data_IF_770811203559
#
_entry.id   IF_770811203559
#
_cell.length_a   1.000
_cell.length_b   1.000
_cell.length_c   1.000
_cell.angle_alpha   90.00
_cell.angle_beta   90.00
_cell.angle_gamma   90.00
#
_symmetry.space_group_name_H-M   'P 1'
#
loop_
_entity.id
_entity.type
_entity.pdbx_description
1 polymer ?
#
# COMPACT_ATOMS: atom_id res chain seq x y z
N UNK A 1 -12.24 19.61 -31.01
CA UNK A 1 -10.79 18.81 -29.96
C UNK A 1 -9.79 18.82 -30.53
N UNK A 2 -8.80 20.03 -30.73
CA UNK A 2 -7.61 20.02 -30.99
C UNK A 2 -6.55 18.57 -30.97
N UNK A 3 -6.63 17.88 -31.76
CA UNK A 3 -5.55 16.88 -31.21
C UNK A 3 -4.23 17.41 -31.75
N UNK A 4 -3.60 17.22 -30.13
CA UNK A 4 -2.14 17.43 -30.79
C UNK A 4 -1.44 16.49 -31.46
N UNK A 5 -0.75 16.19 -32.33
CA UNK A 5 -0.89 14.81 -33.20
C UNK A 5 0.47 14.38 -32.21
N UNK A 6 0.35 13.11 -31.83
CA UNK A 6 1.75 12.49 -31.64
C UNK A 6 1.62 12.79 -30.14
N UNK A 7 0.45 13.17 -28.91
CA UNK A 7 0.66 13.32 -27.47
C UNK A 7 -0.24 12.53 -26.87
N UNK A 8 -0.07 12.39 -25.58
CA UNK A 8 -1.64 11.45 -24.94
C UNK A 8 -1.78 12.22 -24.18
N UNK A 9 -2.80 13.24 -24.10
CA UNK A 9 -3.77 13.87 -23.41
C UNK A 9 -4.66 13.12 -22.36
N UNK A 10 -4.51 13.58 -20.67
CA UNK A 10 -5.46 12.40 -19.91
C UNK A 10 -6.29 13.73 -19.06
N UNK A 11 -7.31 13.32 -18.67
CA UNK A 11 -7.91 13.86 -17.68
C UNK A 11 -7.54 13.86 -16.32
N UNK A 12 -8.06 15.07 -15.47
CA UNK A 12 -7.32 14.99 -14.14
C UNK A 12 -8.56 14.92 -13.41
N UNK A 13 -8.57 14.51 -12.13
CA UNK A 13 -9.45 14.28 -10.84
C UNK A 13 -8.36 14.54 -9.44
N UNK A 14 -9.69 15.29 -8.67
CA UNK A 14 -9.53 15.33 -7.31
C UNK A 14 -9.97 13.92 -6.60
N UNK A 15 -8.82 13.24 -5.94
CA UNK A 15 -9.63 12.53 -4.96
C UNK A 15 -9.13 13.18 -3.27
N UNK A 16 -10.55 12.83 -2.92
CA UNK A 16 -10.68 13.54 -1.50
C UNK A 16 -10.78 12.72 -0.33
N UNK A 17 -9.97 13.29 0.67
CA UNK A 17 -9.92 11.72 1.60
C UNK A 17 -9.74 12.75 2.88
N UNK A 18 -10.78 12.12 4.01
CA UNK A 18 -10.67 12.72 5.05
C UNK A 18 -9.91 11.63 6.06
N UNK A 19 -8.94 11.85 6.88
CA UNK A 19 -8.07 11.42 7.45
C UNK A 19 -8.70 10.78 8.71
N UNK A 20 -9.30 12.31 9.16
CA UNK A 20 -10.11 12.11 10.81
C UNK A 20 -11.88 11.79 10.88
N UNK A 21 -12.35 11.83 11.65
CA UNK A 21 -14.02 12.18 11.85
C UNK A 21 -14.58 13.09 11.19
N UNK A 22 -15.50 13.01 11.41
CA UNK A 22 -16.74 13.93 11.19
C UNK A 22 -16.65 15.90 11.23
N UNK A 23 -15.85 15.14 12.85
CA UNK A 23 -16.06 16.33 14.14
C UNK A 23 -14.63 17.14 13.68
N UNK A 24 -14.12 16.88 13.19
CA UNK A 24 -12.21 17.36 13.11
C UNK A 24 -11.45 16.54 11.62
N UNK A 25 -12.34 17.09 10.77
CA UNK A 25 -12.17 16.82 9.15
C UNK A 25 -10.56 17.05 8.80
N UNK A 26 -9.86 16.06 8.82
CA UNK A 26 -8.26 16.83 8.22
C UNK A 26 -8.60 15.97 6.16
N UNK A 27 -9.05 16.89 5.78
CA UNK A 27 -9.13 16.32 4.75
C UNK A 27 -7.85 16.55 3.57
N UNK A 28 -7.42 15.61 2.66
CA UNK A 28 -6.39 15.45 2.19
C UNK A 28 -6.82 15.03 0.44
N UNK A 29 -6.55 16.16 -0.42
CA UNK A 29 -6.48 16.26 -1.41
C UNK A 29 -5.08 15.66 -2.72
N UNK A 30 -6.02 15.23 -3.35
CA UNK A 30 -4.82 14.44 -4.69
C UNK A 30 -5.10 14.50 -5.85
N UNK A 31 -4.29 15.41 -6.39
CA UNK A 31 -5.17 15.44 -7.81
C UNK A 31 -4.26 14.32 -8.54
N UNK A 32 -4.87 13.91 -9.19
CA UNK A 32 -4.52 12.30 -10.18
C UNK A 32 -4.53 12.76 -11.57
N UNK A 33 -4.23 11.81 -12.33
CA UNK A 33 -4.31 11.80 -13.63
C UNK A 33 -5.23 10.61 -13.94
N UNK A 34 -6.25 10.76 -14.63
CA UNK A 34 -7.02 9.41 -15.54
C UNK A 34 -6.52 8.83 -16.68
N UNK A 35 -5.23 8.04 -16.79
CA UNK A 35 -5.32 7.32 -17.78
C UNK A 35 -5.73 6.39 -17.72
N UNK A 36 -6.83 5.64 -18.50
CA UNK A 36 -7.83 4.42 -18.65
C UNK A 36 -7.02 3.37 -19.70
N UNK A 37 -6.59 2.10 -19.07
CA UNK A 37 -6.29 1.26 -20.21
C UNK A 37 -7.58 1.00 -21.10
N UNK A 38 -7.15 0.93 -22.14
CA UNK A 38 -7.80 0.64 -23.43
C UNK A 38 -6.98 -0.33 -24.41
N UNK A 39 -7.56 -1.22 -24.43
CA UNK A 39 -7.09 -2.36 -25.45
C UNK A 39 -5.84 -3.73 -24.14
N UNK A 40 -5.29 -4.57 -24.55
CA UNK A 40 -4.20 -5.41 -23.93
C UNK A 40 -3.21 -4.87 -22.81
N UNK A 41 -3.51 -5.99 -22.00
CA UNK A 41 -2.24 -5.49 -20.92
C UNK A 41 -0.78 -5.32 -21.11
N UNK A 42 -0.28 -4.32 -20.73
CA UNK A 42 0.86 -3.82 -21.41
C UNK A 42 1.44 -4.52 -19.80
N UNK A 43 2.57 -5.55 -20.14
CA UNK A 43 3.10 -5.97 -18.69
C UNK A 43 4.84 -4.86 -18.41
N UNK A 44 5.26 -4.06 -19.47
CA UNK A 44 6.08 -3.32 -19.48
C UNK A 44 5.66 -2.27 -18.28
N UNK A 45 4.27 -1.93 -18.32
CA UNK A 45 3.97 -0.80 -17.44
C UNK A 45 3.39 -1.40 -15.59
N UNK A 46 3.56 -2.26 -15.62
CA UNK A 46 3.66 -3.25 -14.10
C UNK A 46 4.47 -3.10 -13.48
N UNK A 47 4.51 -2.20 -12.54
CA UNK A 47 4.71 -2.58 -11.00
C UNK A 47 4.83 -3.56 -10.30
N UNK A 48 6.44 -3.94 -9.69
CA UNK A 48 6.28 -5.64 -9.29
C UNK A 48 5.43 -4.82 -7.25
N UNK A 49 4.54 -5.66 -7.03
CA UNK A 49 4.37 -6.11 -5.69
C UNK A 49 5.23 -6.94 -4.49
N UNK A 50 5.67 -6.77 -3.84
CA UNK A 50 5.91 -7.96 -2.98
C UNK A 50 4.66 -8.53 -2.63
N UNK A 51 5.10 -10.11 -2.56
CA UNK A 51 4.25 -10.88 -1.69
C UNK A 51 4.12 -10.40 -0.36
N UNK A 52 3.16 -11.01 0.26
CA UNK A 52 2.94 -11.17 2.01
C UNK A 52 4.03 -11.74 2.35
N UNK A 53 4.72 -13.22 1.77
CA UNK A 53 5.70 -13.56 2.03
C UNK A 53 7.69 -13.06 1.99
N UNK A 54 7.07 -11.42 1.31
CA UNK A 54 8.62 -10.79 0.96
C UNK A 54 8.57 -10.01 2.99
N UNK A 55 7.34 -9.65 3.08
CA UNK A 55 7.62 -9.32 4.56
C UNK A 55 7.93 -10.04 5.64
N UNK A 56 7.15 -11.24 5.62
CA UNK A 56 7.42 -12.76 6.46
C UNK A 56 8.58 -13.08 6.49
N UNK A 57 9.37 -13.05 4.98
CA UNK A 57 10.55 -13.82 5.31
C UNK A 57 11.48 -12.59 5.68
N UNK A 58 11.17 -11.11 6.18
CA UNK A 58 11.94 -10.28 6.66
C UNK A 58 11.84 -10.45 8.65
N UNK A 59 10.44 -10.45 8.83
CA UNK A 59 10.40 -10.80 10.15
C UNK A 59 10.71 -11.67 11.06
N UNK A 60 10.41 -13.34 10.10
CA UNK A 60 11.04 -14.64 10.33
C UNK A 60 12.28 -14.67 10.24
N UNK A 61 13.18 -13.67 9.24
CA UNK A 61 14.51 -13.28 9.65
C UNK A 61 14.85 -12.68 11.17
N UNK A 62 14.12 -11.45 11.32
CA UNK A 62 14.07 -11.11 12.79
C UNK A 62 14.12 -11.99 13.82
N UNK A 63 12.74 -12.95 14.19
CA UNK A 63 12.40 -13.50 15.12
C UNK A 63 13.21 -14.66 15.28
N UNK A 64 14.23 -15.42 14.07
CA UNK A 64 15.46 -16.68 14.12
C UNK A 64 16.53 -15.98 14.83
N UNK A 65 16.99 -14.63 14.31
CA UNK A 65 18.30 -14.18 14.69
C UNK A 65 18.11 -13.25 15.98
N UNK A 66 17.07 -12.31 15.86
CA UNK A 66 17.16 -11.66 17.00
C UNK A 66 18.41 -10.37 17.33
N UNK A 67 20.06 -11.12 17.47
CA UNK A 67 21.10 -10.63 17.47
C UNK A 67 21.85 -10.82 16.57
N UNK A 68 22.69 -9.76 16.52
CA UNK A 68 23.90 -10.22 15.31
C UNK A 68 25.12 -9.55 15.91
N UNK A 69 26.04 -10.55 15.49
CA UNK A 69 27.30 -9.59 16.85
C UNK A 69 27.36 -9.13 17.88
N UNK A 70 26.40 -9.57 19.09
CA UNK A 70 26.70 -9.33 20.01
C UNK A 70 25.07 -8.48 20.15
N UNK A 71 24.95 -7.61 19.23
CA UNK A 71 24.19 -6.71 19.25
C UNK A 71 22.54 -6.76 18.66
N UNK A 72 21.30 -5.69 19.28
CA UNK A 72 20.00 -6.64 18.89
C UNK A 72 19.46 -5.90 17.62
N UNK A 73 19.28 -6.68 15.98
CA UNK A 73 18.49 -6.72 15.61
C UNK A 73 17.38 -4.74 15.54
N UNK A 74 16.80 -4.71 14.44
CA UNK A 74 16.06 -3.35 14.50
C UNK A 74 14.99 -3.95 13.15
N UNK A 75 13.81 -3.60 13.04
CA UNK A 75 13.07 -3.57 11.71
C UNK A 75 12.42 -1.79 12.17
N UNK A 76 13.03 -1.31 10.70
CA UNK A 76 12.64 0.13 10.64
C UNK A 76 11.63 0.29 9.34
N UNK A 77 10.55 1.09 9.80
CA UNK A 77 9.94 1.47 8.81
C UNK A 77 9.41 2.80 7.79
N UNK A 78 10.20 2.93 6.90
CA UNK A 78 9.65 4.40 6.23
C UNK A 78 9.01 4.50 5.13
N UNK A 79 8.50 6.32 5.43
CA UNK A 79 7.49 5.85 4.11
C UNK A 79 8.11 7.10 2.94
N UNK A 80 7.74 6.80 2.08
CA UNK A 80 9.07 8.02 0.62
C UNK A 80 7.54 8.97 0.79
N UNK A 81 7.80 10.23 1.34
CA UNK A 81 6.89 11.18 0.55
C UNK A 81 6.70 11.41 -1.16
N UNK A 82 5.46 11.60 -1.92
CA UNK A 82 5.18 11.92 -2.77
C UNK A 82 6.21 11.05 -3.90
N UNK A 83 6.58 9.37 -3.33
CA UNK A 83 6.88 8.16 -4.17
C UNK A 83 7.22 8.60 -6.06
N UNK A 84 6.00 9.27 -6.13
CA UNK A 84 5.40 8.75 -8.27
C UNK A 84 6.39 10.39 -8.54
N UNK A 85 6.24 11.32 -7.59
CA UNK A 85 6.86 12.70 -8.22
C UNK A 85 8.40 12.43 -8.21
N UNK A 86 9.13 11.73 -7.52
CA UNK A 86 10.39 11.26 -7.73
C UNK A 86 10.83 10.81 -8.44
N UNK A 87 9.88 9.70 -9.52
CA UNK A 87 10.15 9.33 -10.75
C UNK A 87 10.15 10.33 -12.08
N UNK A 88 10.83 10.48 -13.36
CA UNK A 88 10.58 11.21 -14.56
C UNK A 88 9.81 10.30 -15.74
N UNK A 89 8.94 10.58 -15.93
CA UNK A 89 8.10 10.16 -17.18
C UNK A 89 8.93 9.52 -18.17
N UNK A 90 8.49 8.52 -18.51
CA UNK A 90 9.52 8.66 -20.45
C UNK A 90 8.22 9.03 -21.37
N UNK A 91 7.41 8.96 -21.29
CA UNK A 91 6.25 9.33 -22.30
C UNK A 91 6.14 11.03 -21.76
N UNK A 92 5.52 11.78 -23.00
CA UNK A 92 5.01 12.85 -23.16
C UNK A 92 3.82 12.71 -22.60
N UNK A 93 3.11 13.15 -21.35
CA UNK A 93 2.12 12.84 -20.77
C UNK A 93 1.27 14.46 -20.53
N UNK A 94 0.32 14.78 -21.16
CA UNK A 94 0.00 16.09 -20.91
C UNK A 94 -1.73 16.05 -20.07
N UNK A 95 -1.79 16.65 -19.37
CA UNK A 95 -2.83 16.49 -18.58
C UNK A 95 -4.12 17.45 -18.44
N UNK A 96 -5.24 17.63 -18.52
CA UNK A 96 -6.45 18.66 -18.61
C UNK A 96 -5.88 19.16 -16.99
N UNK A 97 -5.58 20.74 -17.29
CA UNK A 97 -5.71 21.50 -15.93
C UNK A 97 -7.28 21.68 -15.12
N UNK A 98 -6.79 20.87 -13.93
CA UNK A 98 -8.39 21.23 -13.16
C UNK A 98 -8.87 22.31 -13.07
N UNK A 99 -10.22 22.72 -13.20
CA UNK A 99 -11.26 24.03 -13.72
C UNK A 99 -11.10 24.79 -12.63
N UNK A 100 -10.52 24.06 -11.12
CA UNK A 100 -10.47 25.01 -9.83
C UNK A 100 -9.35 26.09 -9.98
N UNK A 101 -8.20 25.72 -11.08
CA UNK A 101 -7.26 26.51 -10.65
C UNK A 101 -7.34 27.69 -11.81
N UNK A 102 -9.04 28.42 -12.12
CA UNK A 102 -9.15 29.02 -12.93
C UNK A 102 -8.59 29.87 -14.31
N UNK A 103 -7.56 28.75 -14.71
CA UNK A 103 -6.77 28.73 -16.20
C UNK A 103 -8.10 28.76 -17.46
N UNK A 104 -7.62 28.80 -18.69
CA UNK A 104 -8.34 28.77 -19.86
C UNK A 104 -8.68 27.82 -19.74
N UNK A 105 -10.88 27.51 -20.69
CA UNK A 105 -10.63 26.39 -21.17
C UNK A 105 -10.16 24.81 -21.85
N UNK A 106 -9.77 24.15 -21.77
CA UNK A 106 -9.21 23.04 -21.92
C UNK A 106 -7.15 23.37 -22.04
N UNK A 107 -6.62 24.41 -21.38
CA UNK A 107 -5.62 24.23 -21.07
C UNK A 107 -5.17 22.73 -20.62
N UNK A 108 -4.02 22.09 -21.21
CA UNK A 108 -3.42 21.45 -20.56
C UNK A 108 -2.06 21.30 -19.91
N UNK A 109 -1.35 20.75 -19.36
CA UNK A 109 0.01 20.61 -18.73
C UNK A 109 1.03 19.84 -18.61
N UNK A 110 1.86 19.71 -19.48
CA UNK A 110 2.83 18.52 -19.41
C UNK A 110 3.63 18.36 -18.19
N UNK A 111 3.39 16.75 -18.15
CA UNK A 111 3.86 16.31 -16.94
C UNK A 111 5.24 16.20 -16.81
N UNK A 112 6.32 17.04 -16.36
CA UNK A 112 7.46 16.98 -16.03
C UNK A 112 7.92 16.03 -15.00
N UNK A 113 6.79 15.26 -13.83
CA UNK A 113 7.06 14.06 -13.23
C UNK A 113 6.05 13.33 -13.21
N UNK A 114 6.24 11.71 -12.61
CA UNK A 114 5.15 11.02 -12.85
C UNK A 114 4.10 11.04 -11.44
N UNK A 115 2.92 11.08 -12.07
CA UNK A 115 1.83 11.58 -11.48
C UNK A 115 0.80 10.53 -11.39
N UNK A 116 0.83 10.17 -9.96
CA UNK A 116 -0.57 9.06 -9.58
C UNK A 116 -1.76 9.00 -10.65
N UNK A 117 -1.96 7.95 -11.48
CA UNK A 117 -2.83 7.73 -11.94
C UNK A 117 -2.46 7.48 -13.13
N UNK A 118 -0.98 7.43 -13.94
CA UNK A 118 -0.48 7.39 -15.32
C UNK A 118 -0.54 6.13 -15.10
N UNK A 119 -0.22 5.02 -16.16
CA UNK A 119 -0.25 3.68 -16.11
C UNK A 119 0.78 3.29 -15.72
N UNK A 120 2.41 4.28 -15.70
CA UNK A 120 4.08 3.42 -16.23
C UNK A 120 4.28 3.95 -15.13
N UNK A 121 3.89 5.29 -14.00
CA UNK A 121 4.05 5.81 -13.12
C UNK A 121 4.81 4.45 -11.97
N UNK A 122 3.70 3.67 -11.74
CA UNK A 122 4.63 2.79 -10.35
C UNK A 122 5.80 2.12 -10.81
N UNK A 123 5.92 1.58 -12.47
CA UNK A 123 6.98 1.23 -13.31
C UNK A 123 8.33 1.87 -12.85
N UNK A 124 8.06 3.07 -13.29
CA UNK A 124 8.89 3.89 -13.43
C UNK A 124 9.52 4.45 -11.80
N UNK A 125 8.86 4.81 -10.88
CA UNK A 125 8.97 4.75 -9.35
C UNK A 125 9.95 3.50 -9.15
N UNK A 126 9.29 2.19 -9.70
CA UNK A 126 10.07 1.05 -8.78
C UNK A 126 11.55 1.65 -9.97
N UNK A 127 11.84 1.57 -11.20
CA UNK A 127 13.03 1.41 -11.63
C UNK A 127 14.43 2.32 -11.02
N UNK A 128 13.11 3.84 -10.67
CA UNK A 128 14.15 4.87 -9.50
C UNK A 128 14.75 4.43 -8.33
N UNK A 129 13.72 4.05 -7.83
CA UNK A 129 14.47 3.33 -6.18
C UNK A 129 15.12 2.24 -6.31
N UNK A 130 15.27 1.48 -7.47
CA UNK A 130 15.99 0.12 -7.91
C UNK A 130 17.63 0.84 -7.60
N UNK A 131 17.61 1.61 -8.97
CA UNK A 131 19.06 2.45 -8.59
C UNK A 131 19.78 3.00 -7.88
N UNK A 132 18.68 3.94 -7.17
CA UNK A 132 19.19 4.45 -6.05
C UNK A 132 19.75 3.42 -4.66
N UNK A 133 19.19 2.58 -4.71
CA UNK A 133 19.42 0.85 -4.04
C UNK A 133 20.54 0.38 -4.40
N UNK A 134 20.49 0.29 -5.60
CA UNK A 134 21.72 -0.40 -6.26
C UNK A 134 22.85 0.15 -5.95
N UNK A 135 22.76 1.62 -6.44
CA UNK A 135 24.24 2.79 -6.15
C UNK A 135 24.43 2.76 -4.98
N UNK A 136 23.66 2.39 -3.74
CA UNK A 136 24.00 2.02 -2.49
C UNK A 136 25.06 0.33 -2.24
N UNK A 137 24.98 -0.31 -3.25
CA UNK A 137 25.46 -1.60 -3.22
C UNK A 137 24.57 -2.37 -2.53
N UNK A 138 22.99 -2.52 -2.30
CA UNK A 138 22.29 -3.52 -2.67
C UNK A 138 22.50 -4.20 -4.11
N UNK A 139 21.61 -5.40 -3.64
CA UNK A 139 21.53 -6.12 -4.81
C UNK A 139 20.34 -6.90 -4.97
N UNK A 140 19.23 -6.75 -5.84
CA UNK A 140 17.91 -7.26 -6.02
C UNK A 140 17.52 -8.51 -5.81
N UNK A 141 16.94 -8.84 -5.12
CA UNK A 141 16.34 -10.38 -5.20
C UNK A 141 15.96 -11.09 -6.28
N UNK A 142 16.20 -12.33 -6.95
CA UNK A 142 16.17 -12.62 -7.92
C UNK A 142 14.62 -13.61 -8.24
N UNK A 143 14.02 -13.69 -7.37
CA UNK A 143 13.06 -14.30 -7.32
C UNK A 143 11.65 -12.99 -6.87
N UNK A 144 12.02 -11.81 -6.33
CA UNK A 144 11.48 -10.96 -6.29
C UNK A 144 11.95 -9.54 -6.23
N UNK A 145 11.74 -8.73 -7.23
CA UNK A 145 12.46 -7.28 -6.98
C UNK A 145 12.08 -6.48 -6.39
N UNK A 146 11.20 -6.13 -5.86
CA UNK A 146 10.59 -5.72 -4.73
C UNK A 146 11.70 -6.21 -3.00
N UNK A 147 12.59 -7.13 -3.30
CA UNK A 147 12.89 -7.83 -2.00
C UNK A 147 14.53 -7.29 -2.08
N UNK A 148 15.60 -6.82 -1.60
CA UNK A 148 16.92 -6.15 -1.69
C UNK A 148 17.78 -6.60 -0.59
N UNK A 149 19.28 -6.76 -0.89
CA UNK A 149 20.12 -7.37 0.15
C UNK A 149 21.27 -6.20 0.22
N UNK A 150 21.88 -5.96 1.24
CA UNK A 150 22.97 -5.35 0.94
C UNK A 150 24.15 -6.69 1.40
N UNK A 151 25.11 -7.12 0.92
CA UNK A 151 25.46 -8.48 1.66
C UNK A 151 26.96 -7.79 2.64
N UNK A 152 27.50 -6.25 2.72
CA UNK A 152 28.50 -6.30 3.38
C UNK A 152 28.24 -5.61 4.44
N UNK A 153 26.90 -4.92 5.02
CA UNK A 153 26.04 -4.73 5.66
C UNK A 153 24.86 -5.65 6.38
N UNK A 154 24.45 -6.37 5.71
CA UNK A 154 23.38 -7.94 6.00
C UNK A 154 22.20 -6.89 6.09
N UNK A 155 22.13 -5.69 5.35
CA UNK A 155 21.11 -5.33 5.60
C UNK A 155 19.85 -5.75 4.51
N UNK A 156 18.86 -6.15 4.77
CA UNK A 156 17.65 -6.97 4.22
C UNK A 156 16.28 -5.33 4.01
N UNK A 157 15.76 -5.51 2.88
CA UNK A 157 14.52 -4.27 2.78
C UNK A 157 13.66 -4.83 1.58
N UNK A 158 12.91 -4.69 2.38
CA UNK A 158 11.25 -4.98 1.42
C UNK A 158 10.66 -3.63 1.14
N UNK A 159 10.55 -3.10 0.23
CA UNK A 159 9.93 -2.32 -0.40
C UNK A 159 8.72 -2.41 -0.97
N UNK A 160 7.79 -1.76 -0.17
CA UNK A 160 5.97 -2.04 -1.54
C UNK A 160 5.21 -0.48 -1.39
N UNK A 161 5.03 -0.75 -2.72
CA UNK A 161 5.46 1.15 -2.92
C UNK A 161 5.89 2.47 -2.48
N UNK A 162 5.18 3.09 -1.55
CA UNK A 162 6.19 4.40 -0.74
C UNK A 162 6.68 3.75 0.88
N UNK A 163 6.03 2.70 0.92
CA UNK A 163 6.59 1.92 2.10
C UNK A 163 8.12 1.07 2.36
N UNK A 164 9.09 1.38 2.80
CA UNK A 164 10.04 0.44 2.93
C UNK A 164 10.68 0.12 4.46
N UNK A 165 10.54 -1.47 4.55
CA UNK A 165 10.70 -1.79 5.63
C UNK A 165 12.12 -2.46 5.64
N UNK A 166 12.79 -2.18 6.86
CA UNK A 166 14.58 -2.69 6.80
C UNK A 166 14.91 -3.30 7.54
N UNK A 167 15.17 -4.35 7.61
CA UNK A 167 16.04 -5.49 8.86
C UNK A 167 17.73 -5.40 8.79
N UNK A 168 17.79 -4.67 9.62
CA UNK A 168 19.36 -4.68 10.15
C UNK A 168 20.09 -4.25 11.40
N UNK A 169 21.39 -4.20 11.64
CA UNK A 169 21.52 -3.45 13.29
C UNK A 169 21.23 -2.10 12.95
N UNK A 170 21.51 -1.68 14.14
CA UNK A 170 20.78 -0.29 14.42
C UNK A 170 21.73 1.14 13.64
N UNK A 171 23.02 1.32 13.88
CA UNK A 171 24.24 1.69 12.96
C UNK A 171 24.02 1.28 11.30
N UNK A 172 23.49 -0.09 10.47
CA UNK A 172 23.58 0.03 9.54
C UNK A 172 22.02 1.11 9.41
N UNK A 173 21.04 0.36 9.61
CA UNK A 173 19.69 0.84 9.73
C UNK A 173 20.20 2.86 9.48
N UNK A 174 20.74 3.14 10.57
CA UNK A 174 20.83 5.01 10.37
C UNK A 174 21.63 5.18 8.95
N UNK A 175 22.63 4.47 9.19
CA UNK A 175 23.37 4.80 7.41
C UNK A 175 22.51 4.75 6.30
N UNK A 176 21.63 4.08 6.01
CA UNK A 176 20.67 3.60 5.17
C UNK A 176 19.81 4.25 5.00
N UNK A 177 19.20 4.82 5.97
CA UNK A 177 18.29 6.09 6.12
C UNK A 177 18.96 7.37 5.86
N UNK A 178 20.30 7.56 6.36
CA UNK A 178 21.15 8.85 5.83
C UNK A 178 20.88 8.94 4.79
N UNK A 179 21.38 8.06 3.44
CA UNK A 179 21.22 7.59 2.12
C UNK A 179 20.02 7.87 1.63
N UNK A 180 19.08 6.84 1.83
CA UNK A 180 17.87 7.32 1.63
C UNK A 180 17.57 9.22 1.62
N UNK A 181 17.63 9.70 2.72
CA UNK A 181 17.44 11.08 2.74
C UNK A 181 18.04 11.95 1.80
N UNK A 182 19.29 11.69 0.96
CA UNK A 182 20.18 12.11 -0.02
C UNK A 182 19.02 12.19 -1.35
N UNK A 183 18.60 11.12 -1.73
CA UNK A 183 17.80 10.87 -2.82
C UNK A 183 16.24 11.47 -2.75
N UNK A 184 15.74 11.03 -1.86
CA UNK A 184 14.15 10.95 -0.99
C UNK A 184 13.65 12.16 -0.09
N UNK A 185 12.81 12.82 -0.10
CA UNK A 185 11.76 13.03 1.28
C UNK A 185 11.39 12.09 1.54
N UNK A 186 11.67 11.67 3.03
CA UNK A 186 11.22 10.33 3.87
C UNK A 186 10.80 10.88 5.23
N UNK A 187 9.70 9.66 5.54
CA UNK A 187 9.29 10.19 6.89
C UNK A 187 9.43 8.57 7.71
N UNK A 188 10.46 8.70 8.13
CA UNK A 188 10.82 7.46 9.41
C UNK A 188 9.41 7.31 10.56
N UNK A 189 8.75 6.52 10.55
CA UNK A 189 7.41 5.61 11.23
C UNK A 189 7.84 5.11 12.35
N UNK A 190 8.97 4.54 12.35
CA UNK A 190 9.39 4.07 13.97
C UNK A 190 10.33 3.01 13.44
N UNK A 191 10.79 2.37 14.66
CA UNK A 191 12.03 1.12 14.45
C UNK A 191 11.06 0.61 15.74
N UNK A 192 11.08 -1.37 15.31
CA UNK A 192 10.60 -1.93 16.12
C UNK A 192 11.55 -3.57 16.24
N UNK A 193 12.00 -3.51 18.09
CA UNK A 193 13.27 -4.36 18.05
C UNK A 193 13.71 -4.33 19.57
N UNK A 194 14.08 -5.29 20.26
CA UNK A 194 14.91 -5.22 21.63
C UNK A 194 15.46 -4.08 22.21
N UNK A 195 14.77 -3.42 23.07
CA UNK A 195 15.29 -1.99 23.76
C UNK A 195 15.31 -0.66 23.14
N UNK A 196 14.43 -0.87 21.51
CA UNK A 196 13.81 0.33 20.95
C UNK A 196 13.43 1.09 21.89
N UNK A 197 13.69 2.38 22.09
CA UNK A 197 12.79 3.51 22.59
C UNK A 197 12.12 4.08 21.59
N UNK A 198 10.50 4.08 21.78
CA UNK A 198 9.92 4.57 20.61
C UNK A 198 8.32 3.78 20.48
N UNK A 199 7.76 3.61 19.42
CA UNK A 199 6.68 2.73 19.55
C UNK A 199 6.74 1.86 19.63
N UNK A 200 5.39 0.87 20.20
CA UNK A 200 5.90 -0.42 20.55
C UNK A 200 4.93 -1.52 19.62
N UNK A 201 4.24 -0.66 18.80
CA UNK A 201 4.10 -1.16 17.69
C UNK A 201 3.65 -0.48 16.30
N UNK A 202 3.72 -1.03 15.15
CA UNK A 202 3.25 0.17 14.04
C UNK A 202 2.70 -0.80 13.10
N UNK A 203 1.86 -0.28 11.90
CA UNK A 203 0.53 -0.39 11.75
C UNK A 203 1.48 -0.37 9.70
N UNK A 204 1.16 -1.25 9.42
CA UNK A 204 1.34 -1.21 8.15
C UNK A 204 0.66 -1.93 7.27
N UNK A 205 0.31 -1.68 6.02
CA UNK A 205 -0.33 -2.25 4.51
C UNK A 205 -1.77 -2.96 5.44
N UNK A 206 -2.55 -2.27 6.40
CA UNK A 206 -3.74 -2.81 7.38
C UNK A 206 -3.11 -4.42 8.05
N UNK A 207 -2.19 -3.78 8.84
CA UNK A 207 -1.84 -5.07 9.76
C UNK A 207 -0.88 -4.20 11.05
N UNK A 208 -1.06 -4.84 11.93
CA UNK A 208 -0.13 -4.20 12.79
C UNK A 208 1.03 -5.14 12.96
N UNK A 209 1.90 -4.63 13.21
CA UNK A 209 3.12 -5.09 13.73
C UNK A 209 3.96 -4.88 15.31
N UNK A 210 4.33 -5.61 15.83
CA UNK A 210 4.94 -5.34 17.49
C UNK A 210 5.54 -6.44 17.62
N UNK A 211 6.47 -6.33 18.85
CA UNK A 211 7.88 -6.56 19.22
C UNK A 211 7.90 -6.59 20.66
N UNK A 212 7.81 -7.81 21.58
CA UNK A 212 7.75 -8.15 22.76
C UNK A 212 8.85 -9.04 23.53
N UNK A 213 8.70 -9.14 24.00
CA UNK A 213 9.50 -10.61 25.22
C UNK A 213 9.02 -11.97 24.39
N UNK A 214 7.74 -12.24 24.26
CA UNK A 214 7.53 -13.21 23.37
C UNK A 214 8.01 -12.91 21.88
N UNK A 215 8.22 -11.99 21.43
CA UNK A 215 8.52 -12.09 20.18
C UNK A 215 7.80 -10.82 19.07
N UNK A 216 8.05 -11.71 17.39
CA UNK A 216 7.11 -10.33 16.61
C UNK A 216 5.70 -11.33 16.44
N UNK A 217 4.71 -10.25 16.75
CA UNK A 217 3.42 -10.31 16.30
C UNK A 217 3.40 -9.78 14.70
N UNK A 218 2.58 -10.19 14.13
CA UNK A 218 2.15 -9.35 12.62
C UNK A 218 0.78 -10.30 12.46
N UNK A 219 -0.03 -9.21 13.07
CA UNK A 219 -1.92 -9.50 13.11
C UNK A 219 -2.26 -8.17 12.04
N UNK A 220 -3.32 -8.69 11.85
CA UNK A 220 -4.61 -8.19 11.14
C UNK A 220 -4.60 -7.23 11.68
N UNK A 221 -5.20 -5.75 11.22
CA UNK A 221 -5.71 -4.55 12.08
C UNK A 221 -6.97 -4.98 12.37
N UNK A 222 -7.31 -4.98 13.56
CA UNK A 222 -8.75 -5.04 14.29
C UNK A 222 -9.97 -4.34 14.20
N UNK A 223 -9.38 -2.90 13.59
CA UNK A 223 -10.22 -2.05 12.96
C UNK A 223 -10.87 -1.87 12.10
N UNK A 224 -10.72 -2.96 11.11
CA UNK A 224 -11.32 -3.35 9.57
C UNK A 224 -12.62 -5.00 10.37
N UNK A 225 -12.12 -5.45 11.51
CA UNK A 225 -13.13 -5.85 11.84
C UNK A 225 -14.02 -5.21 12.90
N UNK A 226 -14.22 -4.23 13.45
CA UNK A 226 -14.63 -3.69 14.41
C UNK A 226 -15.94 -2.76 13.47
N UNK A 227 -14.91 -1.85 12.79
CA UNK A 227 -16.04 -1.44 11.64
C UNK A 227 -16.92 -2.39 10.70
N UNK A 228 -16.69 -3.72 10.52
CA UNK A 228 -17.34 -4.29 10.20
C UNK A 228 -19.04 -4.93 10.59
N UNK A 229 -18.44 -4.94 12.29
CA UNK A 229 -19.37 -5.34 13.04
C UNK A 229 -19.89 -4.35 13.55
N UNK A 230 -19.78 -3.32 13.39
CA UNK A 230 -20.73 -1.69 13.79
C UNK A 230 -21.71 -1.53 12.62
N UNK A 231 -21.00 -1.73 11.36
CA UNK A 231 -21.96 -1.58 10.20
C UNK A 231 -23.02 -2.02 9.94
N UNK A 232 -22.67 -3.74 10.62
CA UNK A 232 -23.69 -4.72 10.45
C UNK A 232 -24.31 -5.16 11.88
N UNK A 233 -24.19 -4.34 12.70
CA UNK A 233 -24.78 -4.31 13.94
C UNK A 233 -24.40 -5.43 14.89
N UNK A 234 -23.75 -6.23 14.36
CA UNK A 234 -23.14 -7.14 15.18
C UNK A 234 -22.62 -7.02 16.67
N UNK A 235 -22.95 -7.54 17.11
CA UNK A 235 -22.73 -7.56 18.74
C UNK A 235 -21.91 -9.00 19.46
N UNK A 236 -21.55 -9.02 20.39
CA UNK A 236 -20.36 -10.47 20.97
C UNK A 236 -21.77 -11.66 20.98
N UNK A 237 -23.10 -11.56 21.26
CA UNK A 237 -23.68 -13.02 20.59
C UNK A 237 -23.69 -13.19 19.56
N UNK A 238 -23.44 -12.21 18.01
CA UNK A 238 -23.68 -13.01 16.76
C UNK A 238 -22.34 -13.60 16.60
N UNK A 239 -21.84 -14.13 17.51
CA UNK A 239 -20.39 -15.33 17.04
C UNK A 239 -20.79 -16.48 16.93
N UNK A 240 -20.55 -17.20 15.94
CA UNK A 240 -20.71 -18.73 15.15
C UNK A 240 -19.19 -19.06 14.93
N UNK A 241 -18.91 -20.25 15.68
CA UNK A 241 -17.55 -21.18 15.75
C UNK A 241 -17.11 -21.94 14.14
N UNK A 242 -18.13 -21.25 13.42
CA UNK A 242 -17.88 -21.81 11.97
C UNK A 242 -18.34 -20.85 11.21
N UNK A 243 -17.47 -20.19 10.00
CA UNK A 243 -17.77 -19.92 8.72
C UNK A 243 -18.91 -20.52 7.89
N UNK A 244 -19.42 -21.35 8.44
CA UNK A 244 -21.12 -21.64 7.74
C UNK A 244 -21.25 -22.91 8.89
N UNK A 245 -23.20 -23.33 8.55
CA UNK A 245 -23.38 -24.04 9.32
C UNK A 245 -23.37 -25.36 8.41
N UNK A 246 -22.54 -26.45 8.65
CA UNK A 246 -22.43 -27.80 7.79
C UNK A 246 -23.66 -27.62 8.04
N UNK A 247 -24.82 -28.31 6.53
CA UNK A 247 -25.75 -28.79 6.80
C UNK A 247 -26.18 -30.22 6.86
N UNK A 248 -27.24 -30.64 8.34
CA UNK A 248 -27.37 -31.78 8.90
C UNK A 248 -28.02 -33.07 8.33
N UNK A 249 -29.02 -32.91 6.80
CA UNK A 249 -29.41 -33.60 6.04
C UNK A 249 -29.33 -33.65 4.77
N UNK A 250 -28.63 -34.49 4.11
CA UNK A 250 -28.65 -35.04 3.01
C UNK A 250 -30.02 -34.47 1.91
N UNK A 251 -31.46 -33.79 2.60
CA UNK A 251 -32.56 -33.86 1.95
C UNK A 251 -32.73 -32.41 1.68
N UNK A 252 -32.50 -31.77 2.10
CA UNK A 252 -31.58 -30.25 2.01
C UNK A 252 -31.55 -30.26 0.55
N UNK A 253 -30.74 -31.10 -0.01
CA UNK A 253 -29.60 -30.59 -1.16
C UNK A 253 -30.88 -31.02 -2.63
N UNK A 254 -31.95 -31.70 -2.33
CA UNK A 254 -32.58 -32.12 -3.52
C UNK A 254 -33.92 -31.57 -3.46
N UNK A 255 -34.34 -30.49 -2.55
CA UNK A 255 -35.46 -29.38 -2.72
C UNK A 255 -35.11 -28.01 -3.33
N UNK A 256 -34.23 -27.68 -2.72
CA UNK A 256 -33.88 -26.25 -3.63
C UNK A 256 -33.10 -26.48 -4.64
N UNK A 257 -34.13 -25.94 -5.48
CA UNK A 257 -33.83 -25.84 -7.26
C UNK A 257 -32.95 -24.01 -6.44
N UNK A 258 -31.31 -24.40 -6.82
CA UNK A 258 -30.49 -23.17 -5.93
C UNK A 258 -30.95 -21.78 -6.62
N UNK A 259 -32.26 -21.24 -6.60
CA UNK A 259 -32.04 -19.54 -6.67
C UNK A 259 -30.78 -19.74 -5.21
N UNK A 260 -30.34 -18.69 -5.35
CA UNK A 260 -28.93 -18.01 -4.10
C UNK A 260 -29.70 -17.38 -3.62
N UNK A 261 -30.74 -18.04 -2.98
CA UNK A 261 -31.57 -17.31 -1.74
C UNK A 261 -30.78 -17.44 -0.66
N UNK A 262 -30.65 -16.28 0.14
CA UNK A 262 -30.89 -16.11 1.36
C UNK A 262 -29.18 -15.76 2.36
N UNK A 263 -28.33 -15.03 1.69
CA UNK A 263 -27.82 -13.92 2.04
C UNK A 263 -29.60 -12.85 1.53
N UNK A 264 -29.87 -13.19 2.04
CA UNK A 264 -31.29 -11.80 1.59
C UNK A 264 -30.01 -10.29 1.42
N UNK A 265 -29.42 -10.24 0.62
CA UNK A 265 -28.69 -8.44 0.16
C UNK A 265 -30.40 -7.36 0.26
N UNK A 266 -31.30 -7.99 0.21
CA UNK A 266 -32.16 -7.51 -0.04
C UNK A 266 -32.66 -6.78 1.74
N UNK A 267 -32.29 -6.86 2.76
CA UNK A 267 -32.67 -6.02 4.08
C UNK A 267 -31.29 -5.28 4.03
N UNK A 268 -30.18 -5.01 3.16
CA UNK A 268 -29.59 -3.84 3.44
C UNK A 268 -29.81 -3.19 1.96
N UNK A 269 -30.60 -2.04 1.92
CA UNK A 269 -30.45 -1.15 1.02
C UNK A 269 -29.22 -1.48 -0.06
N UNK A 270 -29.27 -1.55 -1.23
CA UNK A 270 -28.30 -2.13 -2.29
C UNK A 270 -27.20 0.01 -2.29
N UNK A 271 -28.35 0.79 -2.14
CA UNK A 271 -27.70 1.94 -1.17
C UNK A 271 -26.41 1.79 -0.26
N UNK A 272 -27.18 1.40 0.78
CA UNK A 272 -26.16 0.68 2.27
C UNK A 272 -24.84 0.12 1.53
N UNK A 273 -25.20 -0.92 0.88
CA UNK A 273 -23.79 -1.93 0.24
C UNK A 273 -22.76 -0.62 -0.79
N UNK A 274 -22.82 -0.63 -1.55
CA UNK A 274 -22.45 0.61 -2.26
C UNK A 274 -21.59 1.80 -1.67
N UNK A 275 -22.67 2.27 -0.71
CA UNK A 275 -21.66 3.15 0.08
C UNK A 275 -20.80 2.63 0.80
N UNK A 276 -21.15 1.10 1.69
CA UNK A 276 -20.03 0.76 2.37
C UNK A 276 -18.79 0.79 1.14
N UNK A 277 -19.02 -0.39 -0.19
CA UNK A 277 -18.33 -0.19 -0.92
C UNK A 277 -17.19 0.85 -1.64
N UNK A 278 -18.39 1.99 -1.45
CA UNK A 278 -17.36 3.05 -2.17
C UNK A 278 -16.79 3.77 -1.25
N UNK A 279 -17.23 3.60 0.36
CA UNK A 279 -15.93 4.11 1.43
C UNK A 279 -14.98 3.22 1.42
N UNK A 280 -14.89 1.56 1.15
CA UNK A 280 -13.80 0.76 1.17
C UNK A 280 -12.90 1.25 -0.11
N UNK A 281 -13.54 1.60 -1.02
CA UNK A 281 -13.00 2.06 -1.98
C UNK A 281 -11.98 3.68 -2.07
N UNK A 282 -12.40 3.70 -0.78
CA UNK A 282 -12.00 5.34 -0.49
C UNK A 282 -10.27 4.99 0.15
N UNK A 283 -10.54 3.55 0.71
CA UNK A 283 -9.32 3.87 1.52
C UNK A 283 -8.34 2.52 1.15
N UNK A 284 -8.14 2.02 -0.10
CA UNK A 284 -7.06 1.84 -0.89
C UNK A 284 -6.54 2.25 -1.97
N UNK A 285 -6.23 3.54 -2.34
CA UNK A 285 -5.89 4.69 -2.95
C UNK A 285 -5.38 5.57 -2.31
#
# INVERSE_FOLDING_TARGET
MEKIPGHIIVRSRWALCNKCDSESPDVRARLLSCELHKGDRNDAFSASTPPLEGKRLLFSRYSSERKRRGKPLRISFVDIRKAYFNALPEREIYMRVPKELGLPPNTVAKQVRCVYGTRDAGKLWEDTYTMVLEAMGFRTGVSNPCIFHHKERDLMVVVHGDDFTTLGLDEDINWFECKLKESFEIRIRGRLGEGCEGPQEIRILNRVVSVDESGLSYEADPRHCDLLMSSLTLDEKSQAATPGVKPTDRDDFANKSAEPTDFQLNDYSDQKLIDLLKNYRQYDL
#
